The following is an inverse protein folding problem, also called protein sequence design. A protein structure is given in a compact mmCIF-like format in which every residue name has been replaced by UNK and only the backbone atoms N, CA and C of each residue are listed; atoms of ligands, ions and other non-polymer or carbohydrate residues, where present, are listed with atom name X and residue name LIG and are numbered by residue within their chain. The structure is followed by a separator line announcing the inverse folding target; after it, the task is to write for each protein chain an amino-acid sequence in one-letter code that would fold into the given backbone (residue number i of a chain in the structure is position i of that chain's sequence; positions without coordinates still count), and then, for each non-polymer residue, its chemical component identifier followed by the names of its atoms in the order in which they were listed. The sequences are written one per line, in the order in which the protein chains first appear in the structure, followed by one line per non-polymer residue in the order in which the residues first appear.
data_IF_861107969856
#
_entry.id   IF_861107969856
#
_cell.length_a   1.000
_cell.length_b   1.000
_cell.length_c   1.000
_cell.angle_alpha   90.00
_cell.angle_beta   90.00
_cell.angle_gamma   90.00
#
_symmetry.space_group_name_H-M   'P 1'
#
loop_
_entity.id
_entity.type
_entity.pdbx_description
1 polymer ?
#
# COMPACT_ATOMS: atom_id res chain seq x y z
N UNK A 1 10.09 -17.81 11.13
CA UNK A 1 8.40 -18.24 10.63
C UNK A 1 8.39 -19.22 9.28
N UNK A 2 7.35 -18.97 9.10
CA UNK A 2 6.33 -19.91 7.84
C UNK A 2 6.66 -18.41 6.88
N UNK A 3 7.06 -17.18 7.06
CA UNK A 3 6.82 -15.77 6.63
C UNK A 3 8.21 -14.94 6.48
N UNK A 4 8.36 -14.35 5.25
CA UNK A 4 8.83 -13.06 5.10
C UNK A 4 8.63 -12.53 4.61
N UNK A 5 8.79 -11.10 5.64
CA UNK A 5 8.26 -9.71 5.01
C UNK A 5 9.29 -8.71 4.20
N UNK A 6 9.02 -8.09 3.37
CA UNK A 6 10.11 -7.59 2.30
C UNK A 6 9.24 -6.30 2.43
N UNK A 7 10.16 -5.51 2.61
CA UNK A 7 10.19 -4.15 2.92
C UNK A 7 11.16 -3.03 2.02
N UNK A 8 10.28 -2.04 0.91
CA UNK A 8 10.12 -2.04 -0.34
C UNK A 8 10.51 -0.24 -0.59
N UNK A 9 11.59 -0.12 -0.62
CA UNK A 9 11.97 2.02 -0.91
C UNK A 9 10.79 2.28 -2.31
N UNK A 10 10.53 3.08 -2.66
CA UNK A 10 9.37 3.37 -3.57
C UNK A 10 9.59 5.04 -3.42
N UNK A 11 10.71 5.77 -2.55
CA UNK A 11 10.35 7.45 -2.38
C UNK A 11 11.17 7.46 -3.74
N UNK A 12 10.77 8.38 -4.22
CA UNK A 12 11.84 9.28 -5.49
C UNK A 12 11.81 10.95 -5.34
N UNK A 13 13.53 11.48 -4.96
CA UNK A 13 13.41 12.56 -4.38
C UNK A 13 13.35 13.74 -5.19
N UNK A 14 12.04 14.68 -5.10
CA UNK A 14 11.46 15.30 -6.24
C UNK A 14 10.53 15.18 -6.61
N UNK A 15 10.24 14.13 -6.31
CA UNK A 15 8.82 13.63 -7.04
C UNK A 15 7.78 13.47 -5.82
N UNK A 16 6.47 13.28 -5.94
CA UNK A 16 5.26 12.67 -5.13
C UNK A 16 5.35 11.52 -6.00
N UNK A 17 5.06 10.94 -7.35
CA UNK A 17 4.84 9.48 -7.89
C UNK A 17 6.20 8.72 -7.28
N UNK A 18 6.10 7.72 -6.63
CA UNK A 18 7.01 6.66 -6.49
C UNK A 18 7.51 5.80 -7.32
N UNK A 19 8.59 5.18 -7.19
CA UNK A 19 8.98 3.95 -8.12
C UNK A 19 9.87 3.61 -7.26
N UNK A 20 10.11 2.17 -7.91
CA UNK A 20 11.24 1.20 -7.38
C UNK A 20 12.24 0.76 -8.43
N UNK A 21 13.49 0.98 -7.79
CA UNK A 21 14.73 0.93 -8.85
C UNK A 21 14.54 -0.22 -9.80
N UNK A 22 15.33 -0.37 -10.67
CA UNK A 22 15.47 -1.48 -11.79
C UNK A 22 16.32 -2.69 -10.52
N UNK A 23 17.51 -1.88 -9.16
CA UNK A 23 18.25 -2.79 -8.72
C UNK A 23 17.40 -3.66 -7.47
N UNK A 24 16.64 -2.68 -7.25
CA UNK A 24 15.29 -3.31 -6.09
C UNK A 24 14.76 -4.22 -7.04
N UNK A 25 14.18 -3.76 -7.83
CA UNK A 25 13.01 -5.18 -8.43
C UNK A 25 14.38 -6.72 -9.38
N UNK A 26 15.43 -6.18 -9.54
CA UNK A 26 15.89 -7.50 -9.53
C UNK A 26 16.45 -7.77 -8.54
N UNK A 27 16.61 -7.12 -7.35
CA UNK A 27 17.00 -8.10 -5.75
C UNK A 27 15.76 -9.05 -5.31
N UNK A 28 14.13 -8.23 -5.56
CA UNK A 28 12.79 -8.78 -5.19
C UNK A 28 12.47 -10.21 -6.33
N UNK A 29 13.03 -10.11 -7.48
CA UNK A 29 12.82 -11.52 -7.82
C UNK A 29 14.00 -12.80 -7.75
N UNK A 30 15.01 -12.12 -6.94
CA UNK A 30 16.02 -13.02 -6.86
C UNK A 30 15.35 -13.60 -5.69
N UNK A 31 15.26 -12.70 -4.67
CA UNK A 31 14.61 -13.22 -3.60
C UNK A 31 13.27 -14.01 -3.23
N UNK A 32 12.61 -13.48 -4.34
CA UNK A 32 11.24 -14.23 -4.19
C UNK A 32 11.54 -15.88 -4.79
N UNK A 33 12.28 -16.16 -6.21
CA UNK A 33 12.46 -17.56 -6.37
C UNK A 33 13.91 -18.25 -5.86
N UNK A 34 14.26 -17.44 -4.34
CA UNK A 34 14.98 -18.29 -3.83
C UNK A 34 14.51 -18.96 -1.96
N UNK A 35 13.03 -17.93 -1.78
CA UNK A 35 12.56 -18.41 -0.56
C UNK A 35 11.22 -19.43 -1.07
N UNK A 36 10.74 -20.53 -0.19
CA UNK A 36 10.26 -21.27 0.00
C UNK A 36 8.92 -20.48 0.97
N UNK A 37 8.98 -19.65 1.50
CA UNK A 37 8.51 -18.64 2.66
C UNK A 37 7.17 -17.87 2.13
N UNK A 38 6.03 -17.69 2.67
CA UNK A 38 5.34 -16.86 2.06
C UNK A 38 5.76 -15.28 2.54
N UNK A 39 5.15 -14.84 1.13
CA UNK A 39 6.14 -13.11 1.20
C UNK A 39 5.18 -12.26 1.22
N UNK A 40 4.70 -11.14 2.36
CA UNK A 40 4.66 -10.09 2.21
C UNK A 40 5.45 -8.90 1.91
N UNK A 41 4.62 -8.23 1.11
CA UNK A 41 5.60 -7.05 -0.09
C UNK A 41 5.34 -5.98 0.84
N UNK A 42 5.98 -4.68 1.32
CA UNK A 42 5.23 -3.64 1.77
C UNK A 42 6.36 -2.44 1.25
N UNK A 43 5.06 -1.54 0.56
CA UNK A 43 6.19 -0.30 -0.60
C UNK A 43 4.98 0.82 0.31
N UNK A 44 5.68 2.00 0.09
CA UNK A 44 4.52 3.30 0.24
C UNK A 44 3.79 3.35 -0.94
N UNK A 45 4.25 3.71 -1.75
CA UNK A 45 3.15 4.11 -3.27
C UNK A 45 1.91 2.63 -3.73
N UNK A 46 1.04 2.91 -3.75
CA UNK A 46 0.00 2.04 -4.47
C UNK A 46 0.53 1.28 -6.21
N UNK A 47 0.57 0.26 -6.21
CA UNK A 47 1.14 -0.66 -7.25
C UNK A 47 -0.26 -0.77 -8.21
N UNK A 48 -1.58 -0.39 -7.86
CA UNK A 48 -2.65 -0.59 -8.33
C UNK A 48 -3.50 0.83 -8.61
N UNK A 49 -4.27 1.19 -9.41
CA UNK A 49 -5.47 2.18 -8.61
C UNK A 49 -6.49 1.89 -8.20
N UNK A 50 -6.34 3.38 -7.07
CA UNK A 50 -7.45 2.62 -5.99
C UNK A 50 -8.51 3.51 -6.07
N UNK A 51 -9.13 4.46 -7.41
CA UNK A 51 -10.02 4.61 -7.72
C UNK A 51 -10.39 6.03 -7.34
N UNK A 52 -9.58 6.83 -7.02
CA UNK A 52 -9.45 8.48 -6.63
C UNK A 52 -8.03 8.94 -7.84
N UNK A 53 -9.01 9.34 -8.65
CA UNK A 53 -8.31 10.37 -9.68
C UNK A 53 -7.06 11.07 -9.52
N UNK A 54 -6.95 11.98 -9.13
CA UNK A 54 -5.25 12.57 -8.62
C UNK A 54 -4.72 11.40 -7.89
N UNK A 55 -5.05 10.67 -6.98
CA UNK A 55 -4.18 9.69 -6.35
C UNK A 55 -3.42 9.06 -7.39
N UNK A 56 -4.36 8.52 -8.31
CA UNK A 56 -4.23 7.39 -9.18
C UNK A 56 -2.95 8.18 -9.93
N UNK A 57 -2.72 9.06 -9.91
CA UNK A 57 -1.83 10.36 -11.12
C UNK A 57 -0.48 9.79 -10.25
N UNK A 58 -0.30 9.81 -8.98
CA UNK A 58 0.91 9.94 -8.34
C UNK A 58 1.35 8.10 -7.77
N UNK A 59 0.56 7.62 -7.90
CA UNK A 59 1.53 6.27 -7.64
C UNK A 59 2.83 5.47 -8.17
N UNK A 60 2.60 4.66 -8.28
CA UNK A 60 4.10 3.57 -8.43
C UNK A 60 4.07 3.88 -9.99
N UNK A 61 5.07 4.56 -10.36
CA UNK A 61 5.34 4.80 -11.59
C UNK A 61 5.55 3.78 -12.57
N UNK A 62 6.61 2.76 -12.30
CA UNK A 62 6.70 1.46 -13.05
C UNK A 62 5.82 0.38 -12.00
N UNK A 63 4.43 0.52 -11.87
CA UNK A 63 3.61 -0.34 -11.07
C UNK A 63 3.66 -1.80 -12.02
N UNK A 64 3.20 -1.55 -13.43
CA UNK A 64 3.81 -2.97 -14.33
C UNK A 64 4.66 -3.39 -13.77
N UNK A 65 5.91 -2.92 -14.17
CA UNK A 65 7.19 -4.18 -13.42
C UNK A 65 7.13 -4.38 -12.11
N UNK A 66 6.71 -3.96 -11.62
CA UNK A 66 6.52 -4.79 -9.81
C UNK A 66 5.54 -5.43 -9.78
N UNK A 67 4.34 -5.35 -10.55
CA UNK A 67 3.23 -6.20 -10.52
C UNK A 67 3.20 -7.19 -11.21
N UNK A 68 4.73 -7.61 -12.52
CA UNK A 68 4.65 -8.29 -12.99
C UNK A 68 5.49 -9.54 -12.23
N UNK A 69 6.71 -9.06 -11.79
CA UNK A 69 7.13 -9.79 -10.84
C UNK A 69 6.34 -10.60 -9.49
N UNK A 70 5.86 -10.06 -9.15
CA UNK A 70 4.90 -10.49 -7.99
C UNK A 70 4.13 -11.25 -8.10
N UNK A 71 2.96 -11.15 -9.43
CA UNK A 71 2.35 -12.09 -9.84
C UNK A 71 2.67 -13.53 -10.44
N UNK A 72 4.16 -13.38 -10.71
CA UNK A 72 4.85 -14.35 -11.18
C UNK A 72 5.39 -15.44 -9.88
N UNK A 73 5.43 -15.03 -8.62
CA UNK A 73 5.75 -15.49 -7.82
C UNK A 73 5.03 -16.40 -6.70
N UNK A 74 5.02 -18.04 -7.03
CA UNK A 74 3.45 -18.53 -5.99
C UNK A 74 3.54 -18.07 -4.69
N UNK A 75 4.83 -17.72 -4.00
CA UNK A 75 4.84 -17.76 -2.59
C UNK A 75 4.49 -16.32 -2.06
N UNK A 76 3.94 -15.05 -2.79
CA UNK A 76 3.53 -13.81 -3.24
C UNK A 76 2.20 -14.30 -2.15
N UNK A 77 1.72 -13.56 -1.11
CA UNK A 77 -0.07 -13.75 -0.47
C UNK A 77 -0.15 -12.51 -0.97
N UNK A 78 0.78 -11.00 -0.33
CA UNK A 78 -0.18 -9.93 -0.08
C UNK A 78 1.01 -8.82 -0.60
N UNK A 79 0.28 -7.65 -0.89
CA UNK A 79 1.47 -6.40 -1.25
C UNK A 79 0.29 -5.33 0.02
N UNK A 80 0.96 -4.53 0.83
CA UNK A 80 0.84 -3.89 1.83
C UNK A 80 1.44 -2.44 0.94
N UNK A 81 0.10 -1.42 1.17
CA UNK A 81 0.70 -0.06 0.41
C UNK A 81 0.33 0.90 1.54
N UNK A 82 0.80 2.25 1.43
CA UNK A 82 0.25 3.71 2.40
C UNK A 82 -0.48 4.38 0.96
N UNK A 83 0.07 5.50 1.19
CA UNK A 83 0.35 6.76 0.51
C UNK A 83 -1.14 7.16 0.19
N UNK A 84 -1.94 6.15 -0.18
CA UNK A 84 -3.65 6.72 -0.29
C UNK A 84 -4.45 7.34 0.71
N UNK A 85 -3.88 7.55 2.23
CA UNK A 85 -4.69 7.90 3.71
C UNK A 85 -6.51 7.13 3.33
N UNK A 86 -6.53 5.88 2.53
CA UNK A 86 -7.71 5.37 2.71
C UNK A 86 -7.24 3.55 2.73
N UNK A 87 -8.34 3.30 3.38
CA UNK A 87 -8.29 1.61 3.32
C UNK A 87 -8.74 1.67 2.14
N UNK A 88 -8.27 0.28 1.72
CA UNK A 88 -8.45 0.40 0.18
C UNK A 88 -8.30 -1.48 0.29
N UNK A 89 -9.01 -2.41 -0.60
CA UNK A 89 -8.73 -3.97 -0.60
C UNK A 89 -9.23 -4.49 -1.96
N UNK A 90 -8.39 -5.15 -2.09
CA UNK A 90 -8.52 -5.71 -3.65
C UNK A 90 -8.45 -7.42 -4.12
N UNK A 91 -8.58 -7.79 -4.32
CA UNK A 91 -8.33 -9.37 -4.80
C UNK A 91 -7.54 -8.96 -6.35
N UNK A 92 -6.39 -9.65 -6.59
CA UNK A 92 -5.25 -9.62 -7.89
C UNK A 92 -4.63 -11.08 -8.32
N UNK A 93 -5.73 -11.80 -8.83
CA UNK A 93 -5.67 -13.55 -9.00
C UNK A 93 -5.43 -14.12 -7.74
N UNK A 94 -3.94 -14.21 -7.34
CA UNK A 94 -3.70 -14.76 -5.39
C UNK A 94 -3.17 -13.80 -4.48
N UNK A 95 -2.59 -12.93 -5.20
CA UNK A 95 -2.37 -11.24 -4.23
C UNK A 95 -3.43 -10.56 -3.48
N UNK A 96 -3.45 -10.38 -2.36
CA UNK A 96 -4.14 -9.84 -1.10
C UNK A 96 -3.68 -8.06 -1.57
N UNK A 97 -4.18 -7.39 -1.73
CA UNK A 97 -3.68 -5.99 -2.35
C UNK A 97 -4.26 -4.95 -1.08
N UNK A 98 -3.67 -4.80 -0.42
CA UNK A 98 -4.27 -3.43 0.76
C UNK A 98 -2.95 -2.26 1.42
N UNK A 99 -4.05 -1.72 1.55
CA UNK A 99 -4.38 0.09 2.17
C UNK A 99 -4.73 0.27 3.33
N UNK A 100 -3.95 0.66 4.15
CA UNK A 100 -4.16 1.25 5.55
C UNK A 100 -4.58 2.40 5.95
N UNK A 101 -5.15 2.86 6.05
CA UNK A 101 -6.19 4.40 6.21
C UNK A 101 -4.41 5.13 7.16
N UNK A 102 -4.51 6.33 7.21
CA UNK A 102 -3.55 7.36 7.80
C UNK A 102 -3.66 7.49 9.23
N UNK A 103 -2.40 7.55 10.09
CA UNK A 103 -2.67 7.92 11.44
C UNK A 103 -3.56 9.32 11.32
N UNK A 104 -3.23 10.05 10.70
CA UNK A 104 -4.13 11.65 10.98
C UNK A 104 -5.11 11.85 10.27
N UNK A 105 -5.24 12.79 9.28
CA UNK A 105 -6.31 12.97 8.39
C UNK A 105 -6.46 11.84 7.45
N UNK A 106 -7.68 11.86 6.67
CA UNK A 106 -7.67 10.82 5.64
C UNK A 106 -8.29 11.62 4.27
N UNK A 107 -7.71 10.94 2.99
CA UNK A 107 -8.34 11.54 1.92
C UNK A 107 -9.57 11.07 1.41
N UNK A 108 -10.51 12.02 0.88
CA UNK A 108 -12.07 11.40 0.43
C UNK A 108 -11.49 10.50 -0.87
N UNK A 109 -12.79 9.30 -0.72
CA UNK A 109 -12.39 8.71 -1.56
C UNK A 109 -13.25 8.92 -2.85
N UNK A 110 -12.69 8.60 -3.96
CA UNK A 110 -13.95 8.89 -5.35
C UNK A 110 -13.66 10.04 -5.42
N UNK A 111 -12.65 10.81 -5.15
CA UNK A 111 -13.03 12.65 -5.77
C UNK A 111 -11.60 12.72 -6.95
N UNK A 112 -12.21 13.60 -7.84
CA UNK A 112 -11.63 14.08 -9.10
C UNK A 112 -10.11 15.43 -8.81
N UNK A 113 -10.28 16.10 -7.68
CA UNK A 113 -8.93 16.55 -6.80
C UNK A 113 -8.93 16.32 -5.88
N UNK A 114 -7.82 16.59 -5.08
CA UNK A 114 -7.53 16.69 -3.80
C UNK A 114 -8.62 16.66 -2.63
N UNK A 115 -8.91 16.58 -1.60
CA UNK A 115 -9.80 16.62 -0.80
C UNK A 115 -9.53 15.22 0.40
N UNK A 116 -9.64 16.22 1.67
CA UNK A 116 -9.86 15.24 3.04
C UNK A 116 -11.00 15.06 3.41
N UNK A 117 -11.13 13.89 4.06
CA UNK A 117 -12.35 13.54 4.27
C UNK A 117 -11.96 13.49 5.91
N UNK A 118 -12.71 14.70 6.88
CA UNK A 118 -13.06 15.33 7.91
C UNK A 118 -13.79 14.17 9.07
N UNK A 119 -14.36 13.80 8.04
CA UNK A 119 -16.10 12.83 8.57
C UNK A 119 -15.11 11.45 9.49
N UNK A 120 -14.27 10.64 9.09
CA UNK A 120 -13.41 9.54 9.06
C UNK A 120 -12.01 10.21 10.19
N UNK A 121 -12.01 9.19 11.14
CA UNK A 121 -10.61 9.51 12.05
C UNK A 121 -9.59 8.38 11.61
N UNK A 122 -8.64 9.05 12.15
CA UNK A 122 -7.09 7.57 12.47
C UNK A 122 -7.33 6.37 12.62
N UNK A 123 -6.65 5.81 11.89
CA UNK A 123 -6.60 4.66 11.70
C UNK A 123 -5.49 3.46 11.52
N UNK A 124 -5.56 2.48 12.44
CA UNK A 124 -4.31 1.16 11.97
C UNK A 124 -4.92 -0.10 11.34
N UNK A 125 -4.16 -1.03 10.68
CA UNK A 125 -4.43 -1.97 10.73
C UNK A 125 -3.43 -3.07 11.21
N UNK A 126 -4.06 -4.59 11.75
CA UNK A 126 -3.59 -5.89 12.59
C UNK A 126 -3.44 -6.67 11.41
N UNK A 127 -2.43 -7.41 11.57
CA UNK A 127 -2.32 -8.24 10.61
C UNK A 127 -1.89 -9.57 11.52
N UNK A 128 -2.77 -10.78 11.11
CA UNK A 128 -1.97 -12.10 11.97
C UNK A 128 -1.87 -12.93 10.41
N UNK A 129 -0.76 -13.66 10.73
CA UNK A 129 -0.03 -14.38 9.14
C UNK A 129 0.28 -15.44 9.37
N UNK A 130 -0.94 -16.58 9.03
CA UNK A 130 -1.11 -17.77 9.44
C UNK A 130 -0.27 -18.72 8.70
N UNK A 131 0.43 -19.69 9.36
CA UNK A 131 1.18 -20.69 8.92
C UNK A 131 0.95 -21.47 7.45
N UNK A 132 -0.22 -21.50 6.86
CA UNK A 132 -0.44 -21.94 5.72
C UNK A 132 -0.30 -20.32 4.46
N UNK A 133 -0.41 -19.54 4.83
CA UNK A 133 -0.31 -18.69 4.01
C UNK A 133 -1.22 -17.49 3.85
N UNK A 134 -1.96 -18.08 4.94
CA UNK A 134 -3.48 -17.27 4.84
C UNK A 134 -3.49 -15.50 5.71
N UNK A 135 -3.60 -14.91 5.70
CA UNK A 135 -3.64 -13.22 6.44
C UNK A 135 -4.89 -13.00 7.18
N UNK A 136 -5.36 -12.63 8.61
CA UNK A 136 -6.61 -12.50 9.49
C UNK A 136 -6.26 -10.99 9.46
N UNK A 137 -6.64 -9.96 9.44
CA UNK A 137 -6.78 -8.93 9.34
C UNK A 137 -7.89 -7.83 9.63
N UNK A 138 -7.39 -6.75 10.34
CA UNK A 138 -9.12 -5.54 10.24
C UNK A 138 -7.98 -4.27 10.28
N UNK A 139 -9.19 -3.35 9.77
CA UNK A 139 -8.83 -1.96 10.23
C UNK A 139 -9.49 -1.66 11.35
N UNK A 140 -8.41 -0.86 12.57
CA UNK A 140 -8.63 -0.41 13.52
C UNK A 140 -8.93 1.19 13.63
N UNK A 141 -10.19 1.87 13.82
CA UNK A 141 -10.40 3.56 14.01
C UNK A 141 -10.92 4.05 15.43
N UNK A 142 -9.45 5.20 15.47
CA UNK A 142 -10.04 5.78 16.55
C UNK A 142 -11.88 6.50 16.52
N UNK A 143 -12.60 6.39 17.42
CA UNK A 143 -13.63 6.80 17.57
C UNK A 143 -13.50 7.87 17.99
N UNK A 144 -14.50 9.15 17.52
CA UNK A 144 -14.98 10.55 18.18
C UNK A 144 -14.00 10.92 17.78
N UNK A 145 -13.10 11.09 16.89
CA UNK A 145 -12.13 12.33 16.45
C UNK A 145 -12.89 13.26 16.08
N UNK A 146 -12.09 14.40 16.72
CA UNK A 146 -12.64 15.40 15.67
C UNK A 146 -10.84 16.39 15.41
N UNK A 147 -11.05 16.29 14.07
CA UNK A 147 -10.10 17.22 13.32
C UNK A 147 -10.07 18.47 13.09
N UNK A 148 -9.43 19.57 13.59
CA UNK A 148 -9.28 20.83 12.89
C UNK A 148 -8.66 21.10 12.02
N UNK A 149 -9.05 21.13 10.79
CA UNK A 149 -7.80 21.73 9.81
C UNK A 149 -7.33 22.71 10.07
N UNK A 150 -5.73 22.79 10.07
CA UNK A 150 -5.26 24.51 9.82
C UNK A 150 -4.91 24.53 8.46
N UNK A 151 -5.47 25.66 7.83
CA UNK A 151 -6.11 26.17 6.43
C UNK A 151 -4.58 26.14 6.02
N UNK A 152 -3.54 26.31 6.00
CA UNK A 152 -2.38 26.72 5.83
C UNK A 152 -1.28 24.94 5.13
N UNK A 153 -1.62 24.30 5.74
CA UNK A 153 -1.20 22.79 4.96
C UNK A 153 -1.79 21.87 4.00
N UNK A 154 -1.80 23.05 2.63
CA UNK A 154 -2.00 22.42 1.75
C UNK A 154 -1.41 20.92 1.60
N UNK A 155 -1.67 19.87 0.87
CA UNK A 155 -1.52 18.87 0.52
C UNK A 155 -0.34 18.75 -0.74
N UNK A 156 0.37 18.09 -0.51
CA UNK A 156 1.20 18.04 -2.35
C UNK A 156 2.13 19.06 -2.59
#
# INVERSE_FOLDING_TARGET
GAWQILLMNSHQAGKVAGRVTKSDLKQLEQRLKQSSRHQLICLHHQPVPVGCRWLDKIGLDNAQDFMRIVNQADNVRAVLFGHVHQHFEAQHSKLHLMSTPSTCFQFAANSDDFATDETIGPGYRWLELMPDGSISTEVCRVQNFKYEMDENHMGY
#
